data_IF_730396682045
#
_entry.id   IF_730396682045
#
_cell.length_a   1.000
_cell.length_b   1.000
_cell.length_c   1.000
_cell.angle_alpha   90.00
_cell.angle_beta   90.00
_cell.angle_gamma   90.00
#
_symmetry.space_group_name_H-M   'P 1'
#
loop_
_entity.id
_entity.type
_entity.pdbx_description
1 polymer ?
#
# COMPACT_ATOMS: atom_id res chain seq x y z
N UNK A 1 -31.77 -6.86 -21.86
CA UNK A 1 -30.27 -6.44 -21.73
C UNK A 1 -29.42 -5.79 -20.93
N UNK A 2 -30.10 -5.43 -19.63
CA UNK A 2 -29.46 -5.04 -18.24
C UNK A 2 -28.27 -6.61 -17.82
N UNK A 3 -28.40 -7.90 -17.78
CA UNK A 3 -27.99 -9.15 -17.59
C UNK A 3 -26.78 -9.31 -18.67
N UNK A 4 -26.47 -8.69 -20.24
CA UNK A 4 -25.58 -8.78 -20.64
C UNK A 4 -24.65 -7.83 -20.32
N UNK A 5 -24.67 -6.59 -20.15
CA UNK A 5 -24.28 -5.72 -19.32
C UNK A 5 -23.31 -5.92 -18.38
N UNK A 6 -24.17 -6.00 -17.27
CA UNK A 6 -23.74 -6.82 -15.90
C UNK A 6 -22.13 -7.51 -16.13
N UNK A 7 -22.69 -8.82 -16.78
CA UNK A 7 -21.89 -9.74 -16.89
C UNK A 7 -20.33 -9.21 -17.67
N UNK A 8 -20.81 -8.63 -18.83
CA UNK A 8 -19.33 -8.13 -19.85
C UNK A 8 -18.90 -7.16 -18.45
N UNK A 9 -19.01 -5.97 -17.97
CA UNK A 9 -18.41 -5.23 -16.99
C UNK A 9 -17.79 -5.95 -16.00
N UNK A 10 -18.55 -6.93 -15.40
CA UNK A 10 -17.25 -8.08 -14.70
C UNK A 10 -16.17 -9.05 -14.84
N UNK A 11 -16.39 -9.34 -16.11
CA UNK A 11 -15.28 -9.75 -16.81
C UNK A 11 -14.11 -8.75 -17.37
N UNK A 12 -14.44 -7.87 -18.00
CA UNK A 12 -13.39 -6.61 -18.33
C UNK A 12 -12.95 -6.13 -16.72
N UNK A 13 -13.69 -5.64 -15.69
CA UNK A 13 -12.77 -5.45 -14.57
C UNK A 13 -11.69 -6.81 -13.96
N UNK A 14 -12.25 -7.77 -13.95
CA UNK A 14 -11.29 -9.33 -13.82
C UNK A 14 -9.80 -9.39 -14.53
N UNK A 15 -10.36 -9.37 -15.79
CA UNK A 15 -9.31 -9.65 -16.72
C UNK A 15 -7.66 -8.47 -16.31
N UNK A 16 -7.99 -7.54 -15.89
CA UNK A 16 -6.31 -7.07 -15.90
C UNK A 16 -6.05 -7.60 -13.93
N UNK A 17 -7.03 -7.71 -12.89
CA UNK A 17 -6.58 -8.10 -12.12
C UNK A 17 -6.01 -9.44 -12.15
N UNK A 18 -6.78 -10.11 -13.17
CA UNK A 18 -5.87 -11.71 -13.47
C UNK A 18 -4.67 -11.42 -13.83
N UNK A 19 -3.92 -10.61 -14.40
CA UNK A 19 -2.83 -10.52 -15.00
C UNK A 19 -2.30 -10.05 -13.75
N UNK A 20 -2.52 -8.95 -13.11
CA UNK A 20 -1.73 -8.36 -12.21
C UNK A 20 -1.60 -9.56 -11.16
N UNK A 21 -2.64 -10.46 -10.92
CA UNK A 21 -2.18 -11.13 -9.66
C UNK A 21 -1.07 -12.35 -10.02
N UNK A 22 -1.25 -12.58 -11.57
CA UNK A 22 -0.19 -13.93 -12.43
C UNK A 22 1.06 -13.14 -12.15
N UNK A 23 0.96 -11.86 -12.84
CA UNK A 23 2.56 -11.09 -12.52
C UNK A 23 3.45 -11.09 -11.17
N UNK A 24 2.13 -10.79 -9.94
CA UNK A 24 2.75 -10.61 -8.50
C UNK A 24 3.16 -12.13 -8.07
N UNK A 25 2.27 -13.32 -8.98
CA UNK A 25 2.74 -14.74 -8.50
C UNK A 25 4.74 -15.24 -9.00
N UNK A 26 4.48 -14.42 -10.83
CA UNK A 26 5.78 -14.25 -10.63
C UNK A 26 6.72 -13.81 -10.30
N UNK A 27 6.77 -12.81 -10.10
CA UNK A 27 7.46 -12.21 -9.73
C UNK A 27 7.73 -12.69 -7.52
N UNK A 28 6.65 -12.68 -6.66
CA UNK A 28 7.01 -13.54 -5.71
C UNK A 28 7.99 -15.02 -5.62
N UNK A 29 7.42 -15.91 -6.66
CA UNK A 29 8.01 -16.90 -7.33
C UNK A 29 9.44 -17.02 -7.36
N UNK A 30 9.65 -15.77 -8.24
CA UNK A 30 10.91 -15.68 -9.08
C UNK A 30 11.94 -15.31 -7.52
N UNK A 31 11.45 -14.28 -6.60
CA UNK A 31 12.19 -13.71 -5.23
C UNK A 31 12.30 -15.40 -4.54
N UNK A 32 11.43 -16.01 -4.19
CA UNK A 32 11.04 -16.94 -3.24
C UNK A 32 12.38 -18.38 -3.65
N UNK A 33 12.14 -18.72 -5.22
CA UNK A 33 12.96 -19.79 -5.66
C UNK A 33 14.49 -19.51 -6.72
N UNK A 34 14.44 -18.68 -6.49
CA UNK A 34 15.39 -17.51 -6.90
C UNK A 34 16.71 -16.78 -5.86
N UNK A 35 16.23 -17.35 -4.87
CA UNK A 35 16.87 -16.60 -3.46
C UNK A 35 18.05 -17.04 -3.11
N UNK A 36 18.25 -19.09 -3.83
CA UNK A 36 19.85 -19.30 -3.86
C UNK A 36 20.52 -18.84 -4.78
N UNK A 37 20.03 -18.27 -5.95
CA UNK A 37 21.05 -17.80 -7.12
C UNK A 37 21.53 -16.29 -6.94
N UNK A 38 20.42 -15.31 -6.13
CA UNK A 38 20.47 -14.34 -5.35
C UNK A 38 21.83 -14.47 -4.50
N UNK A 39 21.62 -15.18 -3.52
CA UNK A 39 22.69 -15.15 -2.56
C UNK A 39 24.12 -15.87 -2.90
N UNK A 40 24.04 -16.48 -4.19
CA UNK A 40 25.33 -16.89 -4.61
C UNK A 40 25.66 -15.46 -5.84
N UNK A 41 24.88 -14.87 -6.37
CA UNK A 41 25.56 -13.90 -7.51
C UNK A 41 25.67 -12.44 -6.31
N UNK A 42 24.88 -12.08 -5.63
CA UNK A 42 25.27 -10.83 -4.23
C UNK A 42 26.39 -11.03 -3.57
N UNK A 43 26.70 -12.29 -3.08
CA UNK A 43 27.78 -12.14 -1.73
C UNK A 43 29.08 -12.04 -2.56
N UNK A 44 29.56 -12.38 -3.50
CA UNK A 44 31.15 -11.89 -4.16
C UNK A 44 30.77 -10.79 -4.39
N UNK A 45 29.85 -10.02 -5.01
CA UNK A 45 29.89 -8.63 -5.56
C UNK A 45 30.33 -7.75 -4.33
N UNK A 46 29.93 -8.47 -2.74
CA UNK A 46 29.82 -6.93 -1.96
C UNK A 46 31.40 -7.68 -0.94
N UNK A 47 31.89 -8.64 -1.39
CA UNK A 47 32.88 -9.59 -0.36
C UNK A 47 33.95 -9.13 -0.98
N UNK A 48 34.14 -8.55 -2.66
CA UNK A 48 35.24 -8.07 -3.00
C UNK A 48 36.05 -6.98 -2.84
N UNK A 49 35.93 -5.98 -1.92
CA UNK A 49 36.19 -4.79 -1.78
C UNK A 49 36.36 -4.55 -0.13
N UNK A 50 36.78 -5.53 0.54
CA UNK A 50 37.22 -6.06 2.03
C UNK A 50 38.29 -6.81 2.59
N UNK A 51 39.05 -5.90 2.32
CA UNK A 51 40.52 -6.69 2.39
C UNK A 51 41.23 -6.48 4.17
N UNK A 52 39.73 -7.21 5.22
CA UNK A 52 40.19 -6.90 6.29
C UNK A 52 39.14 -8.73 6.87
N UNK A 53 39.79 -9.66 7.48
CA UNK A 53 39.26 -11.08 7.30
C UNK A 53 37.99 -10.66 8.70
N UNK A 54 38.52 -9.68 9.71
CA UNK A 54 37.25 -9.64 10.59
C UNK A 54 36.33 -8.66 10.29
N UNK A 55 36.13 -7.89 8.89
CA UNK A 55 34.94 -6.90 8.92
C UNK A 55 34.31 -8.21 7.62
N UNK A 56 34.79 -9.43 7.22
CA UNK A 56 33.96 -10.03 6.52
C UNK A 56 33.05 -10.91 7.41
N UNK A 57 33.40 -11.45 8.47
CA UNK A 57 32.44 -11.78 9.46
C UNK A 57 31.38 -11.27 9.61
N UNK A 58 31.64 -9.80 10.05
CA UNK A 58 30.14 -8.67 10.45
C UNK A 58 29.75 -8.56 9.17
N UNK A 59 30.07 -8.72 8.38
CA UNK A 59 29.46 -8.53 6.67
C UNK A 59 28.54 -9.50 6.21
N UNK A 60 28.74 -11.10 6.62
CA UNK A 60 27.70 -12.04 6.40
C UNK A 60 27.11 -12.37 7.49
N UNK A 61 27.08 -11.59 8.58
CA UNK A 61 25.95 -11.58 9.85
C UNK A 61 24.87 -10.48 9.50
N UNK A 62 25.34 -9.27 8.61
CA UNK A 62 24.21 -8.33 8.29
C UNK A 62 23.81 -9.19 6.87
N UNK A 63 24.09 -9.54 6.29
CA UNK A 63 23.84 -10.31 4.73
C UNK A 63 22.87 -11.45 5.44
N UNK A 64 22.84 -12.34 5.92
CA UNK A 64 22.15 -13.43 6.12
C UNK A 64 20.63 -12.69 7.20
N UNK A 65 20.51 -11.94 8.12
CA UNK A 65 19.95 -11.39 8.31
C UNK A 65 18.67 -10.17 6.77
N UNK A 66 19.23 -10.03 6.10
CA UNK A 66 18.89 -9.09 4.86
C UNK A 66 18.10 -9.95 4.39
N UNK A 67 18.72 -11.30 4.40
CA UNK A 67 18.21 -12.39 3.30
C UNK A 67 16.85 -12.83 3.43
N UNK A 68 16.84 -13.20 4.98
CA UNK A 68 15.50 -13.58 5.56
C UNK A 68 14.13 -12.73 5.54
N UNK A 69 14.77 -11.41 5.21
CA UNK A 69 13.74 -10.81 5.74
C UNK A 69 12.99 -10.72 4.02
N UNK A 70 14.29 -10.33 3.31
CA UNK A 70 13.34 -10.32 1.90
C UNK A 70 12.45 -11.67 1.06
N UNK A 71 13.05 -13.19 1.66
CA UNK A 71 12.72 -14.19 1.47
C UNK A 71 10.88 -14.16 2.37
N UNK A 72 11.09 -13.50 3.09
CA UNK A 72 9.34 -13.67 3.73
C UNK A 72 8.79 -12.74 3.26
N UNK A 73 9.16 -11.57 2.59
CA UNK A 73 8.25 -10.92 1.61
C UNK A 73 7.68 -11.30 0.43
N UNK A 74 8.84 -12.20 0.18
CA UNK A 74 8.87 -12.63 -1.29
C UNK A 74 7.82 -13.90 -1.30
N UNK A 75 7.78 -14.67 -0.16
CA UNK A 75 6.34 -15.42 0.03
C UNK A 75 5.35 -15.09 0.27
N UNK A 76 5.14 -13.82 1.01
CA UNK A 76 3.80 -13.16 1.16
C UNK A 76 3.24 -12.38 0.30
N UNK A 77 4.35 -11.94 -0.84
CA UNK A 77 3.77 -11.22 -2.39
C UNK A 77 3.45 -12.56 -3.21
N UNK A 78 3.69 -13.42 -2.89
CA UNK A 78 3.07 -15.17 -3.80
C UNK A 78 1.76 -15.24 -3.53
N UNK A 79 1.78 -15.83 -2.12
CA UNK A 79 0.40 -15.73 -1.86
C UNK A 79 -0.65 -14.90 -1.91
N UNK A 80 -0.39 -13.57 -1.41
CA UNK A 80 -1.63 -13.05 -1.81
C UNK A 80 -1.68 -12.60 -3.54
N UNK A 81 -0.63 -12.52 -4.05
CA UNK A 81 -0.99 -12.53 -5.94
C UNK A 81 -1.54 -14.02 -6.26
N UNK A 82 -1.66 -15.40 -5.44
CA UNK A 82 -2.22 -16.36 -5.56
C UNK A 82 -4.15 -15.88 -5.78
N UNK A 83 -4.02 -15.16 -3.97
CA UNK A 83 -5.55 -14.45 -3.85
C UNK A 83 -6.16 -14.06 -4.82
N UNK A 84 -5.12 -13.16 -5.06
CA UNK A 84 -5.93 -12.51 -6.38
C UNK A 84 -6.56 -13.00 -7.47
N UNK A 85 -5.21 -14.15 -7.89
CA UNK A 85 -5.83 -14.41 -9.46
C UNK A 85 -7.22 -15.92 -9.25
N UNK A 86 -6.62 -16.23 -8.23
CA UNK A 86 -7.90 -17.46 -7.30
C UNK A 86 -9.19 -16.40 -7.88
N UNK A 87 -9.55 -15.21 -6.64
CA UNK A 87 -10.60 -14.74 -6.84
C UNK A 87 -11.14 -14.31 -8.20
N UNK A 88 -9.96 -13.67 -8.83
CA UNK A 88 -10.17 -12.97 -10.32
C UNK A 88 -10.96 -13.87 -11.22
N UNK A 89 -10.05 -14.96 -11.39
CA UNK A 89 -10.45 -15.89 -12.19
C UNK A 89 -12.31 -16.60 -11.74
N UNK A 90 -12.14 -16.86 -10.30
CA UNK A 90 -13.63 -17.33 -9.94
C UNK A 90 -14.52 -16.35 -10.53
N UNK A 91 -14.49 -14.91 -10.54
CA UNK A 91 -15.31 -13.99 -11.29
C UNK A 91 -15.64 -14.46 -12.37
N UNK A 92 -14.27 -14.03 -13.48
CA UNK A 92 -14.64 -14.89 -14.63
C UNK A 92 -15.28 -15.77 -14.97
N UNK A 93 -14.49 -16.93 -14.56
CA UNK A 93 -15.38 -18.70 -15.01
C UNK A 93 -16.64 -18.41 -14.10
N UNK A 94 -17.32 -17.89 -13.40
CA UNK A 94 -18.41 -17.54 -12.49
C UNK A 94 -19.24 -17.23 -14.01
N UNK A 95 -19.21 -16.47 -14.42
CA UNK A 95 -19.80 -15.58 -15.63
C UNK A 95 -19.68 -16.72 -17.01
N UNK A 96 -18.69 -17.22 -17.44
CA UNK A 96 -18.53 -17.57 -18.57
C UNK A 96 -18.99 -19.24 -18.51
N UNK A 97 -18.86 -19.94 -17.19
CA UNK A 97 -19.52 -20.97 -16.84
C UNK A 97 -20.70 -21.25 -16.80
N UNK A 98 -21.27 -19.83 -16.37
CA UNK A 98 -22.83 -19.89 -16.00
C UNK A 98 -23.21 -20.34 -14.42
N UNK A 99 -22.26 -20.61 -13.84
CA UNK A 99 -22.13 -21.10 -12.38
C UNK A 99 -22.08 -20.03 -11.87
N UNK A 100 -23.85 -20.49 -10.55
CA UNK A 100 -24.06 -19.72 -9.64
C UNK A 100 -23.25 -19.73 -8.12
N UNK A 101 -22.99 -21.24 -7.89
CA UNK A 101 -21.87 -20.98 -6.93
C UNK A 101 -20.75 -20.93 -7.10
N UNK A 102 -20.11 -20.11 -8.02
CA UNK A 102 -18.82 -19.64 -7.77
C UNK A 102 -18.66 -18.00 -8.34
N UNK A 103 -20.28 -17.45 -8.79
CA UNK A 103 -20.30 -16.16 -8.59
C UNK A 103 -20.83 -15.73 -7.18
N UNK A 104 -21.39 -17.12 -6.35
CA UNK A 104 -21.64 -16.55 -5.48
C UNK A 104 -20.74 -16.29 -4.64
N UNK A 105 -19.62 -17.12 -4.32
CA UNK A 105 -18.54 -17.65 -3.69
C UNK A 105 -17.73 -16.08 -4.34
N UNK A 106 -17.69 -15.47 -5.16
CA UNK A 106 -16.57 -14.20 -5.59
C UNK A 106 -17.40 -13.13 -4.79
N UNK A 107 -19.20 -12.91 -4.97
CA UNK A 107 -19.98 -12.13 -4.39
C UNK A 107 -19.51 -12.24 -2.96
N UNK A 108 -19.84 -13.14 -2.00
CA UNK A 108 -19.06 -13.42 -0.82
C UNK A 108 -17.91 -13.14 -0.63
N UNK A 109 -16.97 -13.10 -1.07
CA UNK A 109 -15.45 -12.00 -0.24
C UNK A 109 -15.60 -10.94 -0.85
N UNK A 110 -16.07 -10.22 -1.95
CA UNK A 110 -16.07 -9.28 -2.46
C UNK A 110 -16.90 -8.12 -0.70
N UNK A 111 -18.13 -9.25 -0.45
CA UNK A 111 -19.11 -8.46 0.73
C UNK A 111 -18.29 -8.59 1.88
N UNK A 112 -17.51 -9.48 1.86
CA UNK A 112 -16.39 -9.66 3.42
C UNK A 112 -15.50 -8.63 3.33
N UNK A 113 -14.54 -8.28 1.90
CA UNK A 113 -13.67 -6.96 1.76
C UNK A 113 -14.19 -5.69 1.95
N UNK A 114 -15.78 -5.88 1.59
CA UNK A 114 -16.31 -4.55 1.72
C UNK A 114 -16.59 -3.76 3.43
N UNK A 115 -17.01 -5.02 3.99
CA UNK A 115 -17.13 -4.49 5.49
C UNK A 115 -15.94 -4.45 5.91
N UNK A 116 -14.89 -5.30 5.68
CA UNK A 116 -13.80 -4.68 6.18
C UNK A 116 -13.00 -3.70 6.15
N UNK A 117 -13.42 -3.66 4.52
CA UNK A 117 -12.87 -1.98 4.09
C UNK A 117 -13.92 -0.44 5.15
N UNK A 118 -15.10 -1.23 5.14
CA UNK A 118 -16.32 -0.15 5.80
C UNK A 118 -15.13 -0.04 7.36
N UNK A 119 -15.35 -1.24 8.26
CA UNK A 119 -14.99 -0.81 9.22
C UNK A 119 -13.54 0.05 9.55
N UNK A 120 -12.41 -0.45 8.70
CA UNK A 120 -11.04 0.15 8.87
C UNK A 120 -11.74 1.72 8.14
N UNK A 121 -12.43 2.36 7.59
CA UNK A 121 -12.92 3.63 6.76
C UNK A 121 -13.77 4.53 8.02
N UNK A 122 -14.09 3.55 8.94
CA UNK A 122 -14.74 4.36 10.36
C UNK A 122 -13.50 4.27 11.23
N UNK A 123 -12.85 3.37 11.70
CA UNK A 123 -11.94 3.73 12.50
C UNK A 123 -10.75 4.40 12.53
N UNK A 124 -10.35 4.41 10.98
CA UNK A 124 -9.17 5.46 10.46
C UNK A 124 -9.90 6.88 10.63
N UNK A 125 -11.35 6.94 10.25
CA UNK A 125 -11.72 7.94 9.64
C UNK A 125 -12.33 8.57 10.97
N UNK A 126 -12.25 8.15 12.21
CA UNK A 126 -13.08 9.00 13.10
C UNK A 126 -11.84 8.89 13.97
N UNK A 127 -11.08 8.19 13.93
CA UNK A 127 -9.57 8.73 14.81
C UNK A 127 -8.24 8.82 14.40
N UNK A 128 -8.51 9.99 13.30
CA UNK A 128 -7.22 10.22 12.47
C UNK A 128 -6.46 11.14 13.10
N UNK A 129 -6.17 11.76 14.21
CA UNK A 129 -5.41 12.18 15.18
C UNK A 129 -4.74 11.49 16.01
N UNK A 130 -5.01 10.01 16.39
CA UNK A 130 -4.09 9.43 17.13
C UNK A 130 -3.88 8.31 15.81
N UNK A 131 -4.55 7.61 14.96
CA UNK A 131 -3.52 7.28 14.22
C UNK A 131 -2.57 7.57 13.60
N UNK A 132 -2.69 8.96 13.25
CA UNK A 132 -1.82 10.27 12.49
C UNK A 132 -0.36 9.79 13.24
N UNK A 133 -0.71 10.14 14.93
CA UNK A 133 0.67 10.28 16.08
C UNK A 133 1.31 8.55 15.72
N UNK A 134 0.60 7.84 16.10
CA UNK A 134 1.13 6.42 15.68
C UNK A 134 2.15 6.09 14.62
N UNK A 135 1.67 6.23 13.33
CA UNK A 135 2.26 5.92 12.52
C UNK A 135 3.43 6.93 12.57
N UNK A 136 3.32 8.37 12.76
CA UNK A 136 4.37 9.37 12.87
C UNK A 136 5.34 8.97 13.81
N UNK A 137 4.75 8.71 14.54
CA UNK A 137 5.90 7.96 15.66
C UNK A 137 6.77 6.21 15.30
N UNK A 138 5.48 5.54 14.62
CA UNK A 138 6.47 4.26 13.81
C UNK A 138 7.59 4.79 13.12
N UNK A 139 7.29 5.81 12.26
CA UNK A 139 8.01 6.30 11.12
C UNK A 139 9.33 6.74 11.97
N UNK A 140 9.01 7.60 12.53
CA UNK A 140 10.45 8.08 13.33
C UNK A 140 11.02 7.22 14.15
N UNK A 141 10.28 6.13 14.77
CA UNK A 141 11.11 4.71 14.97
C UNK A 141 12.39 3.97 14.01
N UNK A 142 11.27 3.74 12.99
CA UNK A 142 12.28 3.23 11.59
C UNK A 142 13.71 4.15 11.26
N UNK A 143 13.34 5.63 10.97
CA UNK A 143 14.27 6.68 10.78
C UNK A 143 15.23 6.49 12.14
N UNK A 144 15.21 5.92 13.42
CA UNK A 144 15.92 5.47 14.08
C UNK A 144 16.67 4.64 14.44
N UNK A 145 16.19 3.13 13.49
CA UNK A 145 16.59 1.96 13.70
C UNK A 145 17.25 2.00 12.18
N UNK A 146 16.67 2.15 10.99
CA UNK A 146 16.99 1.83 9.54
C UNK A 146 17.81 2.55 9.14
N UNK A 147 17.07 4.10 9.01
CA UNK A 147 17.77 5.15 7.99
C UNK A 147 19.68 5.11 8.31
N UNK A 148 20.27 4.63 7.25
CA UNK A 148 21.95 4.71 7.28
C UNK A 148 21.95 6.16 6.61
N UNK A 149 22.29 6.98 7.55
CA UNK A 149 23.23 8.37 6.74
C UNK A 149 24.89 8.72 6.35
N UNK A 150 24.78 8.94 5.54
CA UNK A 150 26.06 9.22 4.94
C UNK A 150 25.43 10.26 4.07
N UNK A 151 26.25 11.85 3.90
CA UNK A 151 26.29 12.89 2.55
C UNK A 151 27.02 12.76 2.29
N UNK A 152 27.91 12.37 1.89
CA UNK A 152 29.55 12.29 1.23
C UNK A 152 29.34 10.83 0.17
N UNK A 153 28.61 9.57 0.40
CA UNK A 153 28.48 8.81 -0.13
C UNK A 153 26.92 8.38 -0.48
N UNK A 154 26.63 7.56 -1.51
CA UNK A 154 25.10 7.31 -1.98
C UNK A 154 24.82 6.49 -1.11
N UNK A 155 23.46 6.39 -0.79
CA UNK A 155 22.44 5.69 -0.10
C UNK A 155 22.70 4.16 0.12
N UNK A 156 23.07 3.29 0.85
CA UNK A 156 23.71 1.96 0.65
C UNK A 156 22.17 0.78 0.77
N UNK A 157 21.20 1.39 1.55
CA UNK A 157 19.75 1.07 1.96
C UNK A 157 18.77 1.34 1.29
N UNK A 158 17.73 0.59 0.64
CA UNK A 158 16.44 0.69 0.53
C UNK A 158 15.77 1.60 0.91
N UNK A 159 15.90 1.28 2.59
CA UNK A 159 15.10 2.15 2.86
C UNK A 159 15.14 3.83 3.33
N UNK A 160 17.04 3.68 3.35
CA UNK A 160 17.26 5.54 3.15
C UNK A 160 17.15 6.14 1.85
N UNK A 161 17.30 5.23 0.71
CA UNK A 161 17.07 5.83 -0.63
C UNK A 161 15.61 6.08 -0.85
N UNK A 162 14.48 5.50 -0.14
CA UNK A 162 12.80 5.63 -0.10
C UNK A 162 13.19 7.11 0.85
N UNK A 163 13.45 7.42 1.99
CA UNK A 163 13.45 8.24 3.06
C UNK A 163 13.60 9.39 2.28
N UNK A 164 15.17 9.20 1.30
CA UNK A 164 15.63 10.71 0.62
C UNK A 164 14.60 10.84 -0.55
N UNK A 165 14.23 9.87 -0.87
CA UNK A 165 13.22 10.21 -2.62
C UNK A 165 11.77 11.19 -1.83
N UNK A 166 11.45 10.53 -0.75
CA UNK A 166 10.04 11.52 0.31
C UNK A 166 10.49 12.75 0.95
N UNK A 167 11.44 12.91 1.26
CA UNK A 167 11.91 14.01 1.36
C UNK A 167 12.14 15.63 0.38
N UNK A 168 12.66 15.31 -1.08
CA UNK A 168 13.02 15.90 -1.50
C UNK A 168 12.07 16.02 -2.51
N UNK A 169 10.57 14.67 -2.69
CA UNK A 169 9.51 14.99 -3.57
C UNK A 169 8.63 15.23 -3.27
N UNK A 170 8.70 15.64 -1.14
CA UNK A 170 6.79 16.50 -0.69
C UNK A 170 7.97 17.36 0.00
N UNK A 171 9.18 17.76 0.03
CA UNK A 171 9.93 18.98 0.03
C UNK A 171 9.88 19.10 1.99
N UNK A 172 10.18 17.70 2.34
CA UNK A 172 9.92 17.71 3.88
C UNK A 172 11.36 17.05 4.88
N UNK A 173 11.84 17.27 6.10
CA UNK A 173 12.65 16.50 6.46
C UNK A 173 12.21 15.86 8.01
N UNK A 174 12.61 14.76 8.52
CA UNK A 174 12.23 14.00 8.93
C UNK A 174 10.60 13.56 9.04
N UNK A 175 10.39 12.80 10.38
CA UNK A 175 9.25 12.72 10.56
C UNK A 175 8.33 13.41 11.11
N UNK A 176 8.02 14.03 12.13
CA UNK A 176 7.98 15.63 12.10
C UNK A 176 8.65 16.68 12.28
N UNK A 177 10.13 16.50 12.29
CA UNK A 177 11.34 17.35 11.92
C UNK A 177 12.21 16.71 11.94
N UNK A 178 13.18 17.78 11.30
CA UNK A 178 14.85 17.45 11.59
C UNK A 178 16.07 16.57 12.63
N UNK A 179 14.97 16.77 13.17
CA UNK A 179 15.54 16.41 14.92
C UNK A 179 15.28 14.73 15.25
N UNK A 180 14.19 14.50 14.66
CA UNK A 180 13.98 12.84 14.46
C UNK A 180 15.40 12.02 14.13
N UNK A 181 16.03 12.67 13.02
CA UNK A 181 17.81 12.03 13.15
C UNK A 181 18.57 12.05 14.20
N UNK A 182 18.26 12.52 15.40
CA UNK A 182 19.47 13.04 16.40
C UNK A 182 19.27 11.73 17.36
N UNK A 183 18.21 10.82 17.34
CA UNK A 183 18.69 9.36 17.93
C UNK A 183 18.69 8.58 17.19
N UNK A 184 19.48 8.48 16.09
CA UNK A 184 20.08 7.63 14.73
C UNK A 184 21.54 7.52 14.86
N UNK A 185 21.71 6.08 15.44
CA UNK A 185 23.64 6.10 16.00
C UNK A 185 24.48 6.59 14.41
N UNK A 186 23.90 6.05 12.91
CA UNK A 186 24.34 6.26 12.14
C UNK A 186 24.89 7.89 12.26
N UNK A 187 23.49 8.70 12.55
CA UNK A 187 23.47 10.26 12.20
C UNK A 187 24.43 10.85 13.28
N UNK A 188 24.62 10.48 14.30
CA UNK A 188 25.47 10.90 15.79
C UNK A 188 26.92 10.91 15.47
N UNK A 189 26.99 9.90 14.50
CA UNK A 189 28.79 9.70 14.22
C UNK A 189 29.40 10.46 12.87
N UNK A 190 28.22 11.90 12.34
CA UNK A 190 28.55 12.24 11.46
C UNK A 190 28.92 13.57 12.06
N UNK A 191 29.46 14.90 11.39
CA UNK A 191 29.53 15.96 11.97
C UNK A 191 28.34 17.27 11.15
N UNK A 192 27.67 16.48 10.29
CA UNK A 192 26.61 17.66 9.40
C UNK A 192 24.92 17.65 10.59
N UNK A 193 23.89 18.56 10.39
CA UNK A 193 23.13 18.77 11.43
C UNK A 193 22.19 18.35 10.46
N UNK A 194 21.88 18.07 9.42
CA UNK A 194 20.50 17.14 9.00
C UNK A 194 21.29 16.34 7.77
N UNK A 195 20.54 15.19 7.12
CA UNK A 195 20.69 14.43 5.90
C UNK A 195 20.73 15.68 4.56
N UNK A 196 21.50 15.59 3.77
CA UNK A 196 21.65 15.83 2.02
C UNK A 196 20.09 15.82 1.33
N UNK A 197 19.06 15.06 1.96
CA UNK A 197 18.05 14.29 1.12
C UNK A 197 16.76 16.04 2.08
N UNK A 198 17.01 16.61 3.31
CA UNK A 198 16.77 17.46 3.87
C UNK A 198 17.05 18.50 3.20
N UNK A 199 18.00 19.18 2.16
CA UNK A 199 18.14 20.11 1.80
C UNK A 199 17.42 20.43 0.39
N UNK A 200 17.11 22.07 -0.08
CA UNK A 200 16.72 22.36 -1.40
C UNK A 200 17.63 21.81 -2.18
N UNK A 201 18.79 21.46 -2.26
CA UNK A 201 19.40 20.82 -3.03
C UNK A 201 20.73 20.49 -2.87
N UNK A 202 20.56 18.61 -3.05
CA UNK A 202 21.44 17.89 -2.31
C UNK A 202 22.63 17.98 -2.17
N UNK A 203 23.44 18.83 -2.65
CA UNK A 203 24.82 18.77 -3.35
C UNK A 203 25.33 20.15 -2.17
N UNK A 204 24.56 20.87 -1.90
CA UNK A 204 24.79 22.29 -0.95
C UNK A 204 25.55 21.71 0.51
N UNK A 205 27.07 21.77 0.38
CA UNK A 205 27.52 21.43 1.95
C UNK A 205 27.01 22.79 3.00
N UNK A 206 26.66 23.73 2.95
CA UNK A 206 25.99 24.79 3.70
C UNK A 206 25.20 24.73 4.13
N UNK A 207 23.88 23.74 3.65
CA UNK A 207 22.85 23.77 3.88
C UNK A 207 23.22 22.28 4.89
N UNK A 208 23.59 21.45 4.57
CA UNK A 208 23.56 20.34 5.50
C UNK A 208 24.49 20.20 6.67
N UNK A 209 25.93 21.63 6.64
CA UNK A 209 26.43 21.67 8.19
C UNK A 209 25.70 23.03 8.60
N UNK A 210 25.00 24.13 7.91
CA UNK A 210 23.93 25.46 8.48
C UNK A 210 22.84 25.07 7.85
N UNK A 211 21.85 24.42 8.38
CA UNK A 211 20.59 24.35 7.68
C UNK A 211 19.85 25.50 8.41
N UNK A 212 19.01 26.46 7.47
CA UNK A 212 18.16 27.41 7.42
C UNK A 212 16.81 27.22 6.92
N UNK A 213 15.95 27.77 7.06
CA UNK A 213 14.44 27.53 6.65
C UNK A 213 14.54 28.22 5.35
N UNK A 214 15.55 28.37 4.61
CA UNK A 214 15.99 29.18 3.15
C UNK A 214 16.65 27.98 1.93
N UNK A 215 17.46 27.19 2.92
CA UNK A 215 18.18 26.41 1.69
C UNK A 215 17.74 24.81 2.28
N UNK A 216 17.00 24.87 3.59
CA UNK A 216 16.43 23.39 3.50
C UNK A 216 14.81 23.62 3.91
N UNK A 217 14.29 22.25 4.17
CA UNK A 217 13.15 21.44 4.84
C UNK A 217 13.19 21.39 6.01
N UNK A 218 14.26 21.82 7.04
CA UNK A 218 14.20 21.35 8.64
C UNK A 218 13.08 20.90 9.39
N UNK A 219 12.17 22.25 9.11
CA UNK A 219 11.13 22.41 9.84
C UNK A 219 10.19 21.85 9.64
N UNK A 220 10.12 21.12 8.36
CA UNK A 220 8.74 20.70 8.00
C UNK A 220 8.44 19.18 8.04
N UNK A 221 8.26 18.35 8.56
CA UNK A 221 7.62 17.24 8.74
C UNK A 221 7.28 16.61 7.84
N UNK A 222 7.63 15.27 7.42
CA UNK A 222 7.01 14.44 5.93
C UNK A 222 6.02 14.11 6.31
N UNK A 223 5.48 13.67 7.69
CA UNK A 223 3.71 12.93 8.07
C UNK A 223 3.02 13.79 8.01
N UNK A 224 2.81 15.23 8.49
CA UNK A 224 2.15 15.84 8.07
C UNK A 224 2.41 16.61 6.50
N UNK A 225 2.95 16.45 5.56
CA UNK A 225 2.80 16.95 4.26
C UNK A 225 2.14 15.54 3.62
N UNK A 226 2.73 14.30 3.98
CA UNK A 226 2.43 13.42 2.95
C UNK A 226 1.03 12.94 3.56
N UNK A 227 0.39 12.95 4.44
CA UNK A 227 -1.22 13.35 4.56
C UNK A 227 -2.10 14.03 4.38
N UNK A 228 -1.42 15.40 3.94
CA UNK A 228 -2.49 16.42 3.18
C UNK A 228 -2.43 16.29 2.22
N UNK A 229 -0.91 15.72 1.74
CA UNK A 229 -1.16 15.72 -0.19
C UNK A 229 -1.96 14.37 -0.55
N UNK A 230 -1.81 13.25 -0.10
CA UNK A 230 -2.36 11.88 0.23
C UNK A 230 -4.15 11.95 0.40
N UNK A 231 -4.95 13.11 1.61
CA UNK A 231 -5.71 13.11 1.23
C UNK A 231 -6.69 14.36 0.33
N UNK A 232 -5.77 15.41 -0.20
CA UNK A 232 -6.04 16.16 -1.55
C UNK A 232 -6.00 14.94 -2.60
N UNK A 233 -4.97 14.50 -2.94
CA UNK A 233 -4.48 13.23 -3.84
C UNK A 233 -6.45 12.34 -4.26
N UNK A 234 -5.93 11.79 -2.72
CA UNK A 234 -7.67 10.62 -2.38
C UNK A 234 -8.65 11.67 -3.06
N UNK A 235 -9.00 12.78 -2.66
CA UNK A 235 -10.36 13.48 -3.18
C UNK A 235 -10.39 14.03 -4.67
N UNK A 236 -9.38 13.47 -5.21
CA UNK A 236 -9.06 14.35 -6.62
C UNK A 236 -9.05 12.92 -7.86
N UNK A 237 -8.72 11.72 -6.87
CA UNK A 237 -8.68 10.64 -7.87
C UNK A 237 -10.35 10.10 -7.83
N UNK A 238 -10.82 9.82 -9.56
CA UNK A 238 -11.43 9.29 -9.69
C UNK A 238 -11.84 7.54 -9.55
N UNK A 239 -11.16 7.04 -9.42
CA UNK A 239 -10.82 5.74 -8.84
C UNK A 239 -11.64 5.84 -7.77
N UNK A 240 -12.12 6.46 -6.51
CA UNK A 240 -12.46 6.29 -5.36
C UNK A 240 -13.50 6.59 -5.27
N UNK A 241 -14.45 7.68 -6.18
CA UNK A 241 -15.90 7.79 -6.16
C UNK A 241 -16.00 6.80 -7.49
N UNK A 242 -15.44 6.29 -8.55
CA UNK A 242 -15.77 5.06 -9.24
C UNK A 242 -15.67 3.77 -8.45
N UNK A 243 -14.73 4.17 -7.24
CA UNK A 243 -15.11 2.32 -6.60
C UNK A 243 -16.17 2.55 -6.08
N UNK A 244 -16.61 3.42 -4.99
CA UNK A 244 -18.31 3.43 -4.46
C UNK A 244 -19.37 3.19 -5.25
N UNK A 245 -18.92 3.86 -6.22
CA UNK A 245 -19.80 3.96 -7.27
C UNK A 245 -20.07 2.03 -8.04
N UNK A 246 -19.02 1.75 -8.25
CA UNK A 246 -18.79 0.83 -8.69
C UNK A 246 -19.34 -0.99 -7.77
N UNK A 247 -18.66 -0.69 -6.48
CA UNK A 247 -19.34 -1.40 -5.00
C UNK A 247 -21.24 -1.31 -5.08
N UNK A 248 -21.42 -0.03 -4.96
CA UNK A 248 -23.14 0.33 -5.28
C UNK A 248 -23.33 -0.60 -6.35
N UNK A 249 -22.83 -0.14 -7.93
CA UNK A 249 -23.65 -0.77 -8.84
C UNK A 249 -23.49 -2.60 -8.84
N UNK A 250 -22.40 -3.19 -7.86
CA UNK A 250 -22.25 -4.68 -7.76
C UNK A 250 -23.23 -5.02 -6.51
N UNK A 251 -23.30 -4.50 -5.42
CA UNK A 251 -24.03 -4.40 -4.56
C UNK A 251 -25.51 -4.27 -4.55
N UNK A 252 -25.91 -3.66 -5.41
CA UNK A 252 -27.34 -3.38 -6.23
C UNK A 252 -27.57 -4.22 -7.36
N UNK A 253 -26.80 -5.02 -8.10
CA UNK A 253 -26.73 -6.44 -8.86
C UNK A 253 -26.59 -7.40 -8.22
N UNK A 254 -26.13 -7.85 -6.67
CA UNK A 254 -26.11 -8.81 -5.72
C UNK A 254 -27.28 -8.51 -4.92
N UNK A 255 -28.05 -7.77 -4.62
CA UNK A 255 -29.21 -7.38 -4.14
C UNK A 255 -30.83 -7.92 -5.07
N UNK A 256 -30.16 -7.51 -6.03
CA UNK A 256 -31.45 -7.80 -6.85
C UNK A 256 -31.56 -9.28 -7.12
N UNK A 257 -30.03 -9.45 -7.49
CA UNK A 257 -29.96 -11.21 -8.06
C UNK A 257 -30.24 -12.03 -6.68
N UNK A 258 -30.09 -11.99 -5.52
CA UNK A 258 -30.21 -12.48 -4.22
C UNK A 258 -32.20 -12.25 -4.05
N UNK A 259 -32.44 -11.31 -3.91
CA UNK A 259 -34.11 -10.72 -4.17
C UNK A 259 -34.84 -11.28 -4.96
N UNK A 260 -34.33 -11.31 -6.38
CA UNK A 260 -34.99 -12.84 -7.68
C UNK A 260 -35.06 -14.17 -6.87
N UNK A 261 -33.68 -14.29 -6.22
CA UNK A 261 -33.74 -15.64 -5.57
C UNK A 261 -33.97 -16.24 -4.46
N UNK A 262 -34.67 -15.51 -4.14
CA UNK A 262 -35.25 -15.37 -2.72
C UNK A 262 -37.08 -15.13 -2.98
N UNK A 263 -37.45 -14.30 -4.20
CA UNK A 263 -39.04 -14.13 -4.37
C UNK A 263 -39.11 -15.35 -5.40
N UNK A 264 -38.76 -15.86 -6.10
CA UNK A 264 -38.81 -16.92 -6.84
C UNK A 264 -38.61 -18.00 -6.01
N UNK A 265 -38.43 -17.97 -4.53
CA UNK A 265 -38.85 -19.07 -3.78
C UNK A 265 -40.10 -18.88 -3.13
N UNK A 266 -40.55 -17.83 -2.72
CA UNK A 266 -41.40 -17.62 -1.81
C UNK A 266 -42.44 -17.53 -2.63
N UNK A 267 -42.61 -17.20 -4.27
CA UNK A 267 -43.98 -16.87 -4.50
C UNK A 267 -44.35 -17.82 -5.89
N UNK A 268 -44.69 -18.81 -5.58
CA UNK A 268 -46.20 -19.38 -6.18
C UNK A 268 -47.48 -18.60 -5.51
N UNK A 269 -47.33 -17.78 -4.84
CA UNK A 269 -48.90 -16.99 -4.52
C UNK A 269 -48.19 -15.61 -4.44
N UNK A 270 -49.07 -14.34 -4.96
CA UNK A 270 -49.30 -13.02 -4.57
C UNK A 270 -48.42 -12.03 -5.11
N UNK A 271 -48.45 -11.53 -6.23
CA UNK A 271 -47.98 -10.18 -6.57
C UNK A 271 -48.52 -8.70 -5.42
N UNK A 272 -47.77 -8.36 -5.95
CA UNK A 272 -48.11 -6.49 -5.29
C UNK A 272 -46.79 -5.69 -4.25
N UNK A 273 -46.68 -4.92 -4.60
CA UNK A 273 -46.27 -3.52 -3.23
C UNK A 273 -45.71 -3.65 -2.36
N UNK A 274 -44.57 -3.15 -2.90
CA UNK A 274 -44.11 -2.14 -1.97
C UNK A 274 -42.07 -1.60 -2.07
N UNK A 275 -42.17 -0.40 -2.99
CA UNK A 275 -40.80 -0.07 -2.84
C UNK A 275 -41.11 1.71 -2.78
N UNK A 276 -40.41 2.18 -1.35
CA UNK A 276 -39.90 3.34 -0.89
C UNK A 276 -38.81 3.40 -0.05
N UNK A 277 -37.99 2.38 0.43
CA UNK A 277 -36.98 3.42 1.37
C UNK A 277 -35.66 3.55 0.87
N UNK A 278 -35.45 3.64 -0.08
CA UNK A 278 -34.41 4.26 -0.42
C UNK A 278 -33.88 5.67 -0.67
N UNK A 279 -34.81 6.62 -0.51
CA UNK A 279 -34.36 8.05 -0.87
C UNK A 279 -34.28 9.02 0.29
N UNK A 280 -34.14 8.05 1.57
CA UNK A 280 -33.57 8.72 3.12
C UNK A 280 -32.01 8.52 3.17
N UNK A 281 -31.74 7.80 2.52
CA UNK A 281 -30.07 7.68 2.76
C UNK A 281 -28.95 8.70 2.06
N UNK A 282 -30.23 9.63 1.09
CA UNK A 282 -29.54 10.39 0.26
C UNK A 282 -29.09 11.95 1.09
N UNK A 283 -30.15 12.08 2.06
CA UNK A 283 -30.54 12.86 2.93
C UNK A 283 -29.34 13.39 4.08
N UNK A 284 -29.05 11.79 4.18
CA UNK A 284 -28.33 12.23 5.87
C UNK A 284 -26.54 12.61 5.42
N UNK A 285 -26.23 12.33 4.09
CA UNK A 285 -24.62 12.70 3.68
C UNK A 285 -24.90 13.76 3.23
N UNK A 286 -25.61 14.83 2.90
CA UNK A 286 -26.10 16.26 2.21
C UNK A 286 -25.83 16.92 3.68
N UNK A 287 -26.54 16.55 4.86
CA UNK A 287 -26.64 17.13 6.12
C UNK A 287 -25.31 17.35 6.67
N UNK A 288 -24.18 16.26 6.58
CA UNK A 288 -22.67 16.31 7.09
C UNK A 288 -21.53 16.84 6.54
N UNK A 289 -21.62 17.96 5.97
CA UNK A 289 -20.91 18.70 4.87
C UNK A 289 -20.69 20.29 4.97
#
# INVERSE_FOLDING_TARGET
MCKVISSTILVLFNIPLVLVGLGLVVFGALIRWNEKILVERITPVVVEEIDDENAREAAQKLIEERITLFASYGLAIFFFGLFICILSLCGVCGVCCKSKILLGLYAAFLLVIFLALLVFTIVFGTRKHWFRDELGISYRRSITSDYHMDNNFPPNTGFTVFVNEIQQKHKCCGSFDYRDFQDNDSFKRQNYKIPASCCKDMKDKECWERPTSQNSYKDTGCFRVSVVSGATKLSNYPLCTNWFTVANVYLRSYLHISAYTIFKRRNSTVMRTSLPVYSLQFCLIYLLN
#
